data_IF_005100422480
#
_entry.id   IF_005100422480
#
_cell.length_a   1.000
_cell.length_b   1.000
_cell.length_c   1.000
_cell.angle_alpha   90.00
_cell.angle_beta   90.00
_cell.angle_gamma   90.00
#
_symmetry.space_group_name_H-M   'P 1'
#
loop_
_entity.id
_entity.type
_entity.pdbx_description
1 polymer ?
#
# COMPACT_ATOMS: atom_id res chain seq x y z
N UNK A 1 -16.43 -9.35 9.11
CA UNK A 1 -15.35 -8.01 8.61
C UNK A 1 -16.49 -7.09 8.13
N UNK A 2 -16.56 -5.49 8.24
CA UNK A 2 -17.34 -4.39 8.19
C UNK A 2 -16.74 -3.67 7.64
N UNK A 3 -17.30 -2.88 6.45
CA UNK A 3 -16.71 -1.28 6.99
C UNK A 3 -17.48 -0.17 6.54
N UNK A 4 -17.55 0.93 7.13
CA UNK A 4 -17.90 1.88 7.84
C UNK A 4 -19.65 1.01 8.08
N UNK A 5 -19.51 0.17 9.18
CA UNK A 5 -20.53 -0.70 9.86
C UNK A 5 -21.38 -1.65 9.20
N UNK A 6 -20.74 -1.90 7.14
CA UNK A 6 -21.89 -2.68 6.43
C UNK A 6 -20.74 -4.01 6.22
N UNK A 7 -21.36 -5.14 6.30
CA UNK A 7 -20.53 -6.40 6.24
C UNK A 7 -20.38 -6.89 4.50
N UNK A 8 -19.12 -6.78 4.75
CA UNK A 8 -18.26 -7.24 3.67
C UNK A 8 -18.39 -8.89 3.02
N UNK A 9 -19.20 -8.32 1.79
CA UNK A 9 -19.63 -9.11 1.02
C UNK A 9 -19.07 -9.51 -0.33
N UNK A 10 -17.95 -9.84 -1.00
CA UNK A 10 -16.87 -10.32 -1.85
C UNK A 10 -16.41 -9.03 -2.42
N UNK A 11 -15.87 -8.83 -3.40
CA UNK A 11 -15.45 -7.78 -4.32
C UNK A 11 -16.53 -6.78 -4.44
N UNK A 12 -15.75 -5.20 -4.09
CA UNK A 12 -16.91 -4.08 -3.92
C UNK A 12 -15.86 -2.91 -4.56
N UNK A 13 -16.04 -1.73 -4.48
CA UNK A 13 -15.56 -0.48 -5.28
C UNK A 13 -14.61 0.45 -3.82
N UNK A 14 -15.48 0.11 -2.59
CA UNK A 14 -15.17 0.58 -1.75
C UNK A 14 -13.64 0.07 -0.94
N UNK A 15 -12.82 -0.88 -1.65
CA UNK A 15 -11.76 -1.80 -1.45
C UNK A 15 -11.27 -1.59 -2.75
N UNK A 16 -9.68 -1.09 -2.51
CA UNK A 16 -8.91 -1.23 -3.56
C UNK A 16 -7.71 -2.23 -3.23
N UNK A 17 -6.94 -2.81 -4.18
CA UNK A 17 -6.36 -3.41 -4.02
C UNK A 17 -4.58 -3.81 -4.60
N UNK A 18 -3.39 -3.58 -4.09
CA UNK A 18 -2.40 -3.99 -4.47
C UNK A 18 -1.32 -5.33 -4.15
N UNK A 19 -0.96 -5.98 -4.80
CA UNK A 19 -0.63 -6.99 -4.73
C UNK A 19 0.87 -6.93 -5.07
N UNK A 20 1.55 -7.89 -4.34
CA UNK A 20 2.93 -7.78 -4.62
C UNK A 20 3.72 -8.06 -6.28
N UNK A 21 3.29 -8.28 -7.09
CA UNK A 21 3.75 -8.73 -8.19
C UNK A 21 2.34 -7.63 -9.12
N UNK A 22 2.61 -5.88 -9.44
CA UNK A 22 1.44 -4.97 -9.79
C UNK A 22 0.36 -5.55 -10.39
N UNK A 23 0.24 -6.81 -10.83
CA UNK A 23 -0.62 -7.34 -11.67
C UNK A 23 -1.32 -6.40 -13.16
N UNK A 24 -1.04 -5.98 -13.82
CA UNK A 24 -0.98 -4.76 -14.62
C UNK A 24 -1.48 -5.82 -15.65
N UNK A 25 -2.64 -5.26 -16.54
CA UNK A 25 -2.96 -5.76 -17.77
C UNK A 25 -1.97 -5.33 -18.96
N UNK A 26 -1.15 -6.58 -19.41
CA UNK A 26 0.03 -6.53 -20.23
C UNK A 26 -0.01 -5.46 -21.35
N UNK A 27 -1.37 -5.69 -22.16
CA UNK A 27 -2.02 -5.06 -23.29
C UNK A 27 -2.36 -3.90 -23.46
N UNK A 28 -2.09 -2.96 -22.45
CA UNK A 28 -2.44 -1.86 -21.87
C UNK A 28 -1.97 -0.50 -21.36
N UNK A 29 -1.33 0.18 -21.93
CA UNK A 29 -0.74 1.18 -21.37
C UNK A 29 -0.70 1.40 -19.87
N UNK A 30 0.19 2.85 -19.40
CA UNK A 30 0.19 2.83 -17.81
C UNK A 30 -1.22 3.74 -17.70
N UNK A 31 -1.79 4.69 -18.28
CA UNK A 31 -2.80 5.26 -18.47
C UNK A 31 -4.01 4.59 -18.33
N UNK A 32 -4.09 3.28 -19.54
CA UNK A 32 -5.50 2.86 -19.69
C UNK A 32 -5.50 1.60 -18.17
N UNK A 33 -4.40 1.37 -17.56
CA UNK A 33 -4.47 0.34 -16.54
C UNK A 33 -4.86 1.33 -15.58
N UNK A 34 -4.68 2.20 -15.07
CA UNK A 34 -5.43 3.13 -14.41
C UNK A 34 -7.08 3.50 -14.66
N UNK A 35 -7.22 4.00 -16.00
CA UNK A 35 -8.86 4.10 -16.36
C UNK A 35 -9.55 2.58 -16.56
N UNK A 36 -8.57 1.70 -16.67
CA UNK A 36 -9.75 0.46 -16.14
C UNK A 36 -11.06 0.01 -15.24
N UNK A 37 -10.36 0.37 -14.33
CA UNK A 37 -11.43 0.27 -12.61
C UNK A 37 -12.28 1.59 -12.95
N UNK A 38 -12.10 2.76 -13.24
CA UNK A 38 -12.93 3.85 -13.71
C UNK A 38 -13.85 3.26 -14.51
N UNK A 39 -13.31 3.06 -15.47
CA UNK A 39 -14.23 2.67 -16.64
C UNK A 39 -15.64 1.55 -16.27
N UNK A 40 -14.90 0.70 -15.36
CA UNK A 40 -16.08 -0.58 -14.68
C UNK A 40 -16.83 0.76 -13.85
N UNK A 41 -16.44 1.05 -13.04
CA UNK A 41 -17.37 2.26 -11.86
C UNK A 41 -18.69 3.16 -13.02
N UNK A 42 -18.53 3.36 -14.48
CA UNK A 42 -19.34 4.06 -15.32
C UNK A 42 -18.43 4.65 -15.46
N UNK A 43 -17.32 5.36 -15.26
CA UNK A 43 -16.71 6.72 -15.53
C UNK A 43 -16.57 6.60 -17.15
N UNK A 44 -16.51 7.90 -17.78
CA UNK A 44 -16.54 8.14 -19.21
C UNK A 44 -15.90 9.62 -19.46
N UNK A 45 -15.62 9.36 -20.93
CA UNK A 45 -15.46 10.80 -21.58
C UNK A 45 -13.63 11.66 -20.81
N UNK A 46 -14.18 13.29 -21.06
CA UNK A 46 -13.14 13.49 -20.10
C UNK A 46 -12.59 13.15 -18.27
N UNK A 47 -14.19 13.07 -18.15
CA UNK A 47 -13.95 13.13 -16.76
C UNK A 47 -12.71 11.75 -16.46
N UNK A 48 -13.09 10.58 -17.00
CA UNK A 48 -11.97 9.11 -17.00
C UNK A 48 -10.93 9.68 -17.20
N UNK A 49 -10.67 10.26 -18.50
CA UNK A 49 -9.14 10.71 -18.45
C UNK A 49 -7.90 11.34 -17.35
N UNK A 50 -8.89 12.60 -17.10
CA UNK A 50 -7.92 13.95 -16.14
C UNK A 50 -8.49 13.35 -14.75
N UNK A 51 -9.22 12.06 -14.43
CA UNK A 51 -9.12 11.28 -13.60
C UNK A 51 -7.83 10.54 -12.98
N UNK A 52 -7.73 9.97 -14.35
CA UNK A 52 -6.60 8.84 -14.24
C UNK A 52 -5.24 9.38 -14.53
N UNK A 53 -5.12 10.66 -15.13
CA UNK A 53 -3.89 11.26 -15.17
C UNK A 53 -3.43 12.36 -13.84
N UNK A 54 -4.69 12.71 -12.79
CA UNK A 54 -4.62 13.13 -11.58
C UNK A 54 -3.88 11.92 -10.73
N UNK A 55 -4.17 10.44 -10.74
CA UNK A 55 -3.46 9.57 -10.05
C UNK A 55 -2.25 9.47 -10.78
N UNK A 56 -1.93 9.14 -11.66
CA UNK A 56 -0.74 9.03 -12.13
C UNK A 56 0.43 9.95 -12.08
N UNK A 57 -0.56 11.45 -11.95
CA UNK A 57 0.56 12.42 -11.38
C UNK A 57 1.02 11.95 -9.95
N UNK A 58 0.16 11.90 -8.95
CA UNK A 58 -0.07 11.38 -7.49
C UNK A 58 1.25 10.51 -7.17
N UNK A 59 1.61 9.85 -8.00
CA UNK A 59 2.53 8.48 -8.02
C UNK A 59 3.81 8.64 -8.93
N UNK A 60 4.22 10.06 -9.53
CA UNK A 60 5.23 10.63 -10.41
C UNK A 60 5.32 9.69 -11.45
N UNK A 61 4.03 9.75 -12.27
CA UNK A 61 4.13 9.05 -13.92
C UNK A 61 3.57 9.84 -14.67
N UNK A 62 3.29 11.09 -14.46
CA UNK A 62 2.69 11.87 -15.60
C UNK A 62 3.52 11.75 -17.02
N UNK A 63 4.77 11.78 -17.11
CA UNK A 63 5.41 11.66 -18.42
C UNK A 63 5.87 9.82 -19.10
N UNK A 64 5.15 8.87 -18.24
CA UNK A 64 5.07 7.72 -18.39
C UNK A 64 3.62 6.89 -18.84
N UNK A 65 2.59 7.20 -19.14
CA UNK A 65 1.25 7.39 -19.06
C UNK A 65 1.06 5.97 -20.26
N UNK A 66 1.70 6.78 -21.64
CA UNK A 66 1.52 5.97 -22.62
C UNK A 66 2.68 4.63 -22.81
N UNK A 67 3.16 4.64 -21.69
CA UNK A 67 3.98 3.37 -21.71
C UNK A 67 2.79 2.30 -21.68
N UNK A 68 3.90 0.85 -21.60
CA UNK A 68 3.20 -0.43 -21.48
C UNK A 68 4.01 -1.32 -20.62
N UNK A 69 3.34 -2.06 -19.62
CA UNK A 69 3.94 -2.79 -18.75
C UNK A 69 5.44 -3.21 -19.07
N UNK A 70 6.06 -3.81 -20.30
CA UNK A 70 7.28 -4.14 -20.24
C UNK A 70 8.15 -2.96 -20.54
N UNK A 71 7.77 -2.14 -21.23
CA UNK A 71 8.73 -0.70 -20.52
C UNK A 71 8.59 0.38 -19.50
N UNK A 72 8.52 -0.25 -18.64
CA UNK A 72 8.25 -0.26 -17.17
C UNK A 72 9.07 -0.41 -15.95
N UNK A 73 9.70 -0.50 -15.28
CA UNK A 73 10.78 -0.60 -14.24
C UNK A 73 9.69 -1.20 -13.07
N UNK A 74 10.17 -2.50 -12.13
CA UNK A 74 9.53 -3.15 -11.15
C UNK A 74 8.68 -2.11 -10.28
N UNK A 75 9.35 -1.02 -10.01
CA UNK A 75 9.10 0.20 -9.36
C UNK A 75 7.94 0.92 -9.87
N UNK A 76 8.48 1.39 -11.30
CA UNK A 76 7.41 2.05 -11.62
C UNK A 76 5.72 1.20 -12.38
N UNK A 77 5.85 -0.24 -12.31
CA UNK A 77 5.00 -0.38 -12.89
C UNK A 77 4.14 -0.46 -11.06
N UNK A 78 4.52 -0.95 -9.96
CA UNK A 78 4.05 -0.84 -8.56
C UNK A 78 3.20 0.40 -8.26
N UNK A 79 3.97 1.63 -8.72
CA UNK A 79 2.69 2.89 -8.62
C UNK A 79 1.98 3.05 -9.38
N UNK A 80 2.13 2.42 -11.02
CA UNK A 80 0.88 2.31 -11.45
C UNK A 80 -0.24 1.20 -11.16
N UNK A 81 0.26 0.12 -10.73
CA UNK A 81 -0.67 -0.65 -9.58
C UNK A 81 -1.13 -0.20 -8.46
N UNK A 82 -0.54 1.17 -7.59
CA UNK A 82 -1.07 2.01 -6.63
C UNK A 82 -1.89 3.18 -7.07
N UNK A 83 -1.88 3.81 -8.25
CA UNK A 83 -2.47 4.85 -8.84
C UNK A 83 -4.37 4.06 -9.32
N UNK A 84 -3.73 2.88 -9.69
CA UNK A 84 -5.22 2.20 -9.99
C UNK A 84 -5.96 1.85 -8.70
N UNK A 85 -5.60 1.39 -7.75
CA UNK A 85 -6.20 1.27 -6.86
C UNK A 85 -6.53 2.26 -6.00
N UNK A 86 -5.76 3.59 -6.11
CA UNK A 86 -6.33 4.65 -5.73
C UNK A 86 -7.75 5.09 -6.00
N UNK A 87 -7.29 5.54 -7.63
CA UNK A 87 -8.15 6.34 -8.67
C UNK A 87 -9.81 5.88 -8.78
N UNK A 88 -10.20 4.17 -7.99
CA UNK A 88 -11.17 4.07 -7.45
C UNK A 88 -12.11 4.86 -6.77
N UNK A 89 -11.24 5.74 -5.92
CA UNK A 89 -11.68 5.91 -4.58
C UNK A 89 -12.19 5.57 -3.29
N UNK A 90 -11.30 4.08 -3.05
CA UNK A 90 -11.58 3.27 -1.91
C UNK A 90 -11.99 3.87 -0.70
N UNK A 91 -12.09 3.41 0.11
CA UNK A 91 -12.64 3.60 1.44
C UNK A 91 -11.34 2.78 2.25
N UNK A 92 -10.97 1.57 1.77
CA UNK A 92 -9.60 0.79 2.06
C UNK A 92 -8.94 0.43 1.25
N UNK A 93 -7.52 0.48 1.06
CA UNK A 93 -6.50 0.32 0.34
C UNK A 93 -5.99 -1.50 1.18
N UNK A 94 -5.55 -2.16 0.58
CA UNK A 94 -5.13 -3.47 1.06
C UNK A 94 -4.25 -3.58 0.52
N UNK A 95 -3.28 -3.86 1.02
CA UNK A 95 -2.20 -3.85 0.22
C UNK A 95 -0.80 -5.46 0.58
N UNK A 96 -0.78 -6.22 -0.40
CA UNK A 96 -0.31 -7.89 0.12
C UNK A 96 0.79 -7.75 -0.37
N UNK A 97 1.86 -7.60 0.54
CA UNK A 97 3.60 -7.64 0.33
C UNK A 97 4.45 -6.86 -0.91
N UNK A 98 3.41 -5.38 -1.04
CA UNK A 98 3.60 -4.42 -2.11
C UNK A 98 4.70 -4.04 -3.16
N UNK A 99 6.11 -4.27 -1.85
CA UNK A 99 7.22 -4.15 -1.80
C UNK A 99 8.49 -5.13 -2.06
N UNK A 100 7.88 -6.07 -1.99
CA UNK A 100 8.30 -7.78 -1.66
C UNK A 100 9.59 -8.22 -3.13
N UNK A 101 9.19 -7.45 -4.24
CA UNK A 101 9.47 -7.90 -5.34
C UNK A 101 11.01 -6.70 -5.88
N UNK A 102 10.72 -5.63 -5.05
CA UNK A 102 11.65 -4.34 -5.27
C UNK A 102 12.84 -4.95 -4.95
N UNK A 103 14.16 -3.89 -5.51
CA UNK A 103 15.10 -3.91 -4.67
C UNK A 103 15.25 -2.88 -3.79
N UNK A 104 16.38 -2.70 -2.28
CA UNK A 104 16.28 -2.25 -1.49
C UNK A 104 16.28 -0.91 -1.57
N UNK A 105 16.97 0.08 -2.60
CA UNK A 105 16.81 1.40 -2.79
C UNK A 105 15.29 1.70 -3.54
N UNK A 106 15.20 1.07 -4.38
CA UNK A 106 13.53 1.06 -5.26
C UNK A 106 12.20 1.05 -4.15
N UNK A 107 12.84 0.21 -2.80
CA UNK A 107 12.03 -0.64 -2.24
C UNK A 107 11.94 0.76 -1.30
N UNK A 108 12.76 1.10 -0.84
CA UNK A 108 12.74 2.77 0.55
C UNK A 108 11.97 3.77 0.09
N UNK A 109 12.56 4.18 -1.25
CA UNK A 109 11.29 5.30 -2.37
C UNK A 109 10.43 5.04 -2.27
N UNK A 110 10.27 3.96 -2.27
CA UNK A 110 8.42 3.60 -2.87
C UNK A 110 7.74 3.82 -1.10
N UNK A 111 8.35 3.22 0.08
CA UNK A 111 7.86 3.17 0.84
C UNK A 111 7.64 5.02 1.65
N UNK A 112 8.62 5.61 1.15
CA UNK A 112 8.42 7.05 1.78
C UNK A 112 7.12 7.87 0.63
N UNK A 113 7.38 7.77 -0.34
CA UNK A 113 5.85 8.06 -1.31
C UNK A 113 4.97 7.37 -0.67
N UNK A 114 4.83 6.44 -0.25
CA UNK A 114 3.30 5.47 0.23
C UNK A 114 2.91 6.52 1.37
N UNK A 115 3.74 6.92 2.53
CA UNK A 115 3.69 7.86 3.68
C UNK A 115 2.87 9.51 3.17
N UNK A 116 3.63 10.04 1.89
CA UNK A 116 3.16 11.14 1.29
C UNK A 116 1.62 10.82 0.74
N UNK A 117 1.48 10.04 -0.07
CA UNK A 117 0.55 9.64 -0.44
C UNK A 117 -0.91 9.12 0.69
N UNK A 118 -0.90 8.87 1.62
CA UNK A 118 -1.56 8.36 2.79
C UNK A 118 -1.39 9.45 3.22
N UNK A 119 -0.32 10.55 3.59
CA UNK A 119 -0.80 12.11 4.25
C UNK A 119 -1.63 12.95 3.55
N UNK A 120 -1.85 12.64 1.88
CA UNK A 120 -2.86 13.12 0.98
C UNK A 120 -4.05 13.30 0.90
N UNK A 121 -4.41 11.14 1.31
CA UNK A 121 -5.34 10.78 0.49
C UNK A 121 -6.44 10.31 2.12
N UNK A 122 -5.14 10.49 2.95
CA UNK A 122 -6.12 10.01 4.36
C UNK A 122 -6.72 8.82 4.49
N UNK A 123 -6.68 7.79 3.48
CA UNK A 123 -7.03 6.60 3.46
C UNK A 123 -6.65 5.67 4.18
N UNK A 124 -7.59 4.45 5.02
CA UNK A 124 -7.35 3.95 5.55
C UNK A 124 -6.56 2.41 4.87
N UNK A 125 -5.10 2.28 5.23
CA UNK A 125 -4.54 1.03 4.56
C UNK A 125 -4.40 -0.05 5.34
N UNK A 126 -4.82 -0.93 5.21
CA UNK A 126 -3.92 -2.46 5.57
C UNK A 126 -2.64 -3.13 4.79
N UNK A 127 -1.73 -2.64 5.48
CA UNK A 127 -0.18 -3.65 4.60
C UNK A 127 0.24 -4.91 5.26
N UNK A 128 0.13 -5.62 4.73
CA UNK A 128 0.43 -7.06 4.82
C UNK A 128 2.15 -6.84 4.25
N UNK A 129 3.02 -7.54 5.28
CA UNK A 129 4.27 -7.52 5.70
C UNK A 129 4.87 -8.25 6.10
N UNK A 130 6.34 -9.67 5.85
CA UNK A 130 6.70 -10.21 6.26
C UNK A 130 8.03 -9.29 7.10
N UNK A 131 8.16 -8.55 6.59
CA UNK A 131 9.29 -7.00 7.09
C UNK A 131 9.11 -5.91 8.10
N UNK A 132 9.47 -6.70 9.35
CA UNK A 132 9.34 -5.51 10.46
C UNK A 132 9.87 -4.32 10.67
N UNK A 133 10.33 -4.07 9.83
CA UNK A 133 11.02 -2.43 9.80
C UNK A 133 10.20 -1.84 8.80
N UNK A 134 9.30 -2.51 7.91
CA UNK A 134 8.66 -1.59 7.09
C UNK A 134 7.39 -1.52 7.66
N UNK A 135 7.18 -2.84 8.69
CA UNK A 135 5.76 -2.70 9.62
C UNK A 135 5.69 -1.49 10.56
N UNK A 136 6.67 -1.59 10.92
CA UNK A 136 6.82 -0.19 11.86
C UNK A 136 7.16 1.18 11.12
N UNK A 137 7.76 1.25 10.22
CA UNK A 137 8.20 2.37 9.37
C UNK A 137 6.79 3.11 8.98
N UNK A 138 6.26 2.21 8.69
CA UNK A 138 4.67 2.67 7.78
C UNK A 138 3.71 2.73 8.29
N UNK A 139 3.44 1.64 9.37
CA UNK A 139 2.05 1.74 10.09
C UNK A 139 1.77 2.73 11.33
N UNK A 140 0.82 2.12 11.82
CA UNK A 140 0.31 3.35 13.20
C UNK A 140 -0.50 2.47 14.57
N UNK A 141 -0.60 1.05 13.83
CA UNK A 141 -0.90 -0.03 14.46
C UNK A 141 -0.58 -1.49 13.93
N UNK A 142 0.27 -2.38 14.13
CA UNK A 142 0.70 -3.67 14.24
C UNK A 142 -0.14 -4.60 14.67
N UNK A 143 -0.56 -5.34 13.27
CA UNK A 143 -1.42 -6.95 13.72
C UNK A 143 -0.31 -7.83 14.37
N UNK A 144 0.18 -8.64 14.70
CA UNK A 144 0.50 -10.10 15.01
C UNK A 144 -0.37 -10.81 14.59
N UNK A 145 0.09 -11.70 13.74
CA UNK A 145 -0.90 -13.15 12.75
C UNK A 145 0.03 -14.15 13.16
N UNK A 146 -0.45 -15.09 13.63
CA UNK A 146 0.05 -16.57 14.27
C UNK A 146 -0.78 -17.23 13.95
N UNK A 147 -0.05 -18.44 13.42
CA UNK A 147 -1.19 -19.90 12.88
C UNK A 147 -2.73 -19.29 12.37
N UNK A 148 -2.85 -18.66 11.95
CA UNK A 148 -3.88 -17.93 11.51
C UNK A 148 -5.02 -16.94 12.51
N UNK A 149 -4.30 -17.00 13.35
CA UNK A 149 -4.98 -15.91 14.43
C UNK A 149 -4.16 -14.78 14.83
N UNK A 150 -4.96 -13.71 15.40
CA UNK A 150 -4.64 -12.65 15.95
C UNK A 150 -3.49 -12.92 17.03
N UNK A 151 -2.69 -12.40 17.30
CA UNK A 151 -1.78 -13.11 18.57
C UNK A 151 -1.70 -11.67 19.36
N UNK A 152 -1.30 -10.37 18.65
CA UNK A 152 -1.18 -9.44 19.55
C UNK A 152 -1.59 -8.14 18.94
N UNK A 153 -2.26 -6.97 19.38
CA UNK A 153 -2.31 -6.02 18.59
C UNK A 153 -1.73 -4.66 19.31
N UNK A 154 -0.62 -3.98 18.53
CA UNK A 154 0.22 -2.89 19.09
C UNK A 154 0.38 -1.99 18.30
N UNK A 155 0.32 -0.49 19.28
CA UNK A 155 0.46 0.83 18.72
C UNK A 155 1.69 0.63 18.75
N UNK A 156 2.23 1.67 17.30
CA UNK A 156 3.26 2.43 16.78
C UNK A 156 3.63 3.89 17.60
N UNK A 157 4.55 4.20 18.10
CA UNK A 157 4.43 5.28 19.01
C UNK A 157 5.55 5.77 18.32
N UNK A 158 5.49 5.77 16.96
CA UNK A 158 6.17 7.03 15.98
C UNK A 158 4.81 8.27 15.46
N UNK A 159 5.59 9.32 15.95
CA UNK A 159 4.76 10.55 14.84
C UNK A 159 4.91 10.52 13.73
N UNK A 160 4.03 11.03 13.57
CA UNK A 160 3.55 11.70 11.90
C UNK A 160 3.40 13.09 11.82
N UNK A 161 4.32 13.74 10.36
CA UNK A 161 4.58 12.89 9.70
C UNK A 161 5.98 12.35 9.62
N UNK A 162 6.13 11.22 8.75
CA UNK A 162 7.29 10.39 9.07
C UNK A 162 8.12 11.12 7.37
N UNK A 163 8.61 12.05 7.05
CA UNK A 163 9.28 12.18 5.93
C UNK A 163 10.61 11.52 5.60
N UNK A 164 11.75 11.01 6.40
CA UNK A 164 12.83 10.38 6.41
C UNK A 164 12.88 9.06 7.41
N UNK A 165 12.62 8.05 6.61
CA UNK A 165 12.65 6.65 6.94
C UNK A 165 14.22 6.34 7.85
N UNK A 166 15.21 7.09 6.88
CA UNK A 166 16.36 6.79 7.82
C UNK A 166 16.00 7.85 9.20
N UNK A 167 15.67 9.13 9.20
CA UNK A 167 15.55 9.25 10.76
C UNK A 167 14.66 8.74 11.75
N UNK A 168 13.79 7.74 11.62
CA UNK A 168 12.98 7.42 11.47
C UNK A 168 13.13 5.99 12.32
N UNK A 169 13.85 5.36 11.88
CA UNK A 169 14.62 3.90 12.34
C UNK A 169 15.64 4.13 13.06
N UNK A 170 16.37 5.69 13.14
CA UNK A 170 17.45 5.87 14.27
C UNK A 170 16.36 6.51 15.45
N UNK A 171 15.43 6.26 15.65
CA UNK A 171 14.72 6.36 17.23
C UNK A 171 14.58 5.07 17.89
N UNK A 172 14.58 6.01 18.92
CA UNK A 172 14.66 4.55 20.67
C UNK A 172 13.39 4.02 19.99
N UNK A 173 12.32 4.56 20.36
CA UNK A 173 11.41 4.09 19.83
C UNK A 173 10.71 3.35 18.71
N UNK A 174 11.72 3.24 18.06
CA UNK A 174 11.65 2.58 16.74
C UNK A 174 12.54 0.87 17.27
N UNK A 175 13.74 1.09 17.78
CA UNK A 175 14.33 -0.11 18.19
C UNK A 175 13.42 -0.55 19.00
N UNK A 176 12.41 0.00 19.85
CA UNK A 176 12.12 -0.65 21.34
C UNK A 176 10.70 -1.70 21.10
N UNK A 177 10.25 -0.89 19.64
CA UNK A 177 8.75 -1.46 18.91
C UNK A 177 9.48 -2.42 18.11
N UNK A 178 10.68 -2.37 17.56
CA UNK A 178 11.20 -3.85 16.50
C UNK A 178 11.14 -4.92 17.43
N UNK A 179 11.93 -4.84 19.24
CA UNK A 179 12.08 -5.68 20.02
C UNK A 179 11.03 -6.67 20.22
N UNK A 180 9.94 -5.95 20.44
CA UNK A 180 8.46 -6.40 20.87
C UNK A 180 7.54 -6.78 19.96
N UNK A 181 7.64 -6.15 18.52
CA UNK A 181 7.11 -7.03 17.81
C UNK A 181 8.00 -8.50 16.98
N UNK A 182 9.89 -8.56 17.11
CA UNK A 182 10.10 -9.30 17.06
C UNK A 182 9.96 -10.53 18.14
N UNK A 183 9.79 -10.35 19.68
CA UNK A 183 9.40 -10.89 20.58
C UNK A 183 7.96 -11.71 20.27
N UNK A 184 6.99 -10.71 20.42
CA UNK A 184 5.92 -11.42 19.63
C UNK A 184 5.57 -12.15 18.78
N UNK A 185 6.65 -12.51 18.04
CA UNK A 185 6.38 -13.43 16.68
C UNK A 185 7.01 -14.72 16.78
N UNK A 186 8.60 -14.61 18.00
CA UNK A 186 9.05 -15.94 18.45
C UNK A 186 8.82 -16.18 19.72
N UNK A 187 8.17 -15.83 20.58
CA UNK A 187 7.53 -16.14 21.93
C UNK A 187 6.12 -17.00 21.83
N UNK A 188 6.79 -18.81 22.23
CA UNK A 188 5.81 -19.95 21.75
C UNK A 188 4.54 -19.17 22.61
N UNK A 189 3.57 -19.85 22.21
CA UNK A 189 1.95 -19.31 23.28
C UNK A 189 2.06 -20.27 24.24
N UNK A 190 2.58 -20.08 25.30
CA UNK A 190 2.43 -21.09 26.62
C UNK A 190 1.31 -21.99 27.16
N UNK A 191 1.00 -22.57 26.14
CA UNK A 191 -0.62 -23.00 26.35
C UNK A 191 -0.60 -23.84 27.85
N UNK A 192 -1.57 -22.70 28.31
CA UNK A 192 -2.21 -23.17 29.52
C UNK A 192 -3.26 -23.74 29.55
#
# INVERSE_FOLDING_TARGET
VTVDGKAVSGCGYDRGMVFQHAELLPWLSAMQNVMFGLEMKGMRGAELRSTAEKYLDLVGLKDSQNRRPHQLSGGMKQRVGIARALAIDPKVLLMDEPFGALDAQTRETLQAELLEIHARTKKTVIFVTHDLDEAIALADRIVVMKRGRVSEVMSVPLSRPRPDLGVVRGQSEFAETRYKVWRALHEEETVH
#
